data_IF_486176371037
#
_entry.id   IF_486176371037
#
_cell.length_a   1.000
_cell.length_b   1.000
_cell.length_c   1.000
_cell.angle_alpha   90.00
_cell.angle_beta   90.00
_cell.angle_gamma   90.00
#
_symmetry.space_group_name_H-M   'P 1'
#
loop_
_entity.id
_entity.type
_entity.pdbx_description
1 polymer ?
#
# COMPACT_ATOMS: atom_id res chain seq x y z
N UNK A 1 21.44 32.73 0.41
CA UNK A 1 21.27 33.70 0.20
C UNK A 1 21.26 34.49 -0.44
N UNK A 2 20.46 34.56 -1.53
CA UNK A 2 20.63 35.87 -2.58
C UNK A 2 20.45 36.97 -2.10
N UNK A 3 21.43 37.79 -2.46
CA UNK A 3 20.76 39.14 -1.91
C UNK A 3 19.93 40.01 -2.89
N UNK A 4 18.66 40.52 -2.57
CA UNK A 4 17.78 41.02 -3.00
C UNK A 4 18.37 42.94 -3.61
N UNK A 5 18.54 43.43 -4.33
CA UNK A 5 18.97 44.48 -4.73
C UNK A 5 17.82 45.48 -4.89
N UNK A 6 17.80 46.96 -4.30
CA UNK A 6 16.57 47.65 -4.62
C UNK A 6 16.49 47.98 -5.92
N UNK A 7 14.88 47.73 -6.72
CA UNK A 7 14.76 48.13 -7.82
C UNK A 7 14.72 49.75 -8.46
N UNK A 8 15.10 50.51 -7.35
CA UNK A 8 15.29 52.11 -7.59
C UNK A 8 16.81 52.29 -7.69
N UNK A 9 17.96 52.31 -6.63
CA UNK A 9 19.02 52.47 -6.43
C UNK A 9 20.00 51.58 -6.77
N UNK A 10 19.95 49.93 -6.81
CA UNK A 10 20.02 49.00 -6.96
C UNK A 10 21.17 48.70 -5.93
N UNK A 11 21.06 49.18 -4.61
CA UNK A 11 22.11 48.90 -3.14
C UNK A 11 21.17 47.85 -2.77
N UNK A 12 21.64 47.44 -1.50
CA UNK A 12 21.65 46.33 -1.15
C UNK A 12 20.33 46.30 -0.04
N UNK A 13 19.36 45.24 -0.09
CA UNK A 13 18.45 45.17 0.67
C UNK A 13 18.26 44.64 2.05
N UNK A 14 18.22 44.93 3.36
CA UNK A 14 18.29 44.53 4.46
C UNK A 14 17.11 44.21 5.12
N UNK A 15 17.37 43.36 6.48
CA UNK A 15 15.94 43.03 7.35
C UNK A 15 16.39 44.13 8.51
N UNK A 16 15.15 45.00 8.19
CA UNK A 16 15.64 46.06 9.80
C UNK A 16 13.72 45.45 10.08
N UNK A 17 13.52 45.65 11.29
CA UNK A 17 12.44 45.52 11.84
C UNK A 17 11.01 44.89 11.30
N UNK A 18 11.02 43.39 11.05
CA UNK A 18 10.98 42.64 10.39
C UNK A 18 10.04 43.19 8.64
N UNK A 19 10.93 44.11 8.44
CA UNK A 19 10.46 44.80 6.48
C UNK A 19 11.93 44.66 5.90
N UNK A 20 11.71 44.27 4.49
CA UNK A 20 12.79 44.63 3.69
C UNK A 20 12.98 45.39 3.21
N UNK A 21 14.32 46.35 3.47
CA UNK A 21 14.18 48.27 3.60
C UNK A 21 15.93 48.41 2.76
N UNK A 22 15.94 49.11 1.76
CA UNK A 22 17.10 49.65 0.95
C UNK A 22 17.47 50.24 2.15
N UNK A 23 18.87 50.09 2.67
CA UNK A 23 19.88 51.03 3.25
C UNK A 23 20.10 52.45 2.80
N UNK A 24 19.86 52.51 1.48
CA UNK A 24 20.06 53.87 0.87
C UNK A 24 18.92 54.69 0.64
N UNK A 25 17.74 54.27 -0.24
CA UNK A 25 16.67 55.02 -0.34
C UNK A 25 15.76 55.11 0.57
N UNK A 26 15.97 54.31 1.38
CA UNK A 26 14.76 53.76 2.33
C UNK A 26 13.40 53.04 1.53
N UNK A 27 13.40 52.79 0.84
CA UNK A 27 12.51 51.73 -0.04
C UNK A 27 12.36 50.38 0.82
N UNK A 28 10.84 50.60 1.49
CA UNK A 28 10.29 49.43 1.43
C UNK A 28 9.92 47.72 0.52
N UNK A 29 10.77 46.91 0.37
CA UNK A 29 10.31 46.49 -0.83
C UNK A 29 9.05 45.06 -0.14
N UNK A 30 9.54 44.62 1.06
CA UNK A 30 8.65 43.77 1.53
C UNK A 30 7.91 43.37 2.86
N UNK A 31 7.48 42.75 3.45
CA UNK A 31 7.21 42.73 5.53
C UNK A 31 8.08 40.68 5.38
N UNK A 32 8.35 40.96 6.12
CA UNK A 32 9.72 39.58 6.61
C UNK A 32 8.19 38.99 7.09
N UNK A 33 7.75 37.65 6.24
CA UNK A 33 6.25 36.93 6.65
C UNK A 33 7.23 35.79 7.49
N UNK A 34 7.01 35.97 9.03
CA UNK A 34 7.48 34.92 10.09
C UNK A 34 6.63 33.62 9.54
N UNK A 35 7.32 32.23 9.52
CA UNK A 35 6.75 31.22 9.88
C UNK A 35 6.07 31.38 10.62
N UNK A 36 4.87 30.33 10.57
CA UNK A 36 3.89 30.22 12.09
C UNK A 36 4.73 29.39 13.19
N UNK A 37 4.85 29.87 14.07
CA UNK A 37 5.39 29.54 15.51
C UNK A 37 5.00 28.08 15.99
N UNK A 38 4.24 27.24 15.01
CA UNK A 38 3.74 26.31 15.43
C UNK A 38 3.85 25.29 14.44
N UNK A 39 4.54 24.01 14.68
CA UNK A 39 4.83 23.08 13.47
C UNK A 39 3.49 22.37 13.13
N UNK A 40 3.04 22.39 11.57
CA UNK A 40 1.69 21.64 11.03
C UNK A 40 2.08 20.50 10.58
N UNK A 41 1.42 19.29 10.62
CA UNK A 41 2.02 18.17 10.11
C UNK A 41 2.29 16.97 10.12
N UNK A 42 2.71 15.68 9.68
CA UNK A 42 3.33 14.71 10.16
C UNK A 42 4.74 14.56 10.10
N UNK A 43 5.55 14.56 11.27
CA UNK A 43 6.80 14.41 11.60
C UNK A 43 7.19 13.52 10.89
N UNK A 44 7.93 13.53 9.61
CA UNK A 44 9.35 12.52 9.42
C UNK A 44 9.68 11.87 10.69
N UNK A 45 10.12 11.16 10.94
CA UNK A 45 10.55 10.24 11.48
C UNK A 45 12.26 11.07 12.28
N UNK A 46 12.92 11.78 11.64
CA UNK A 46 13.60 12.71 12.02
C UNK A 46 14.44 13.91 12.70
N UNK A 47 13.06 14.32 12.29
CA UNK A 47 12.80 15.82 13.34
C UNK A 47 12.21 15.74 14.60
N UNK A 48 13.32 15.56 15.38
CA UNK A 48 13.03 16.04 16.86
C UNK A 48 12.45 17.13 16.71
N UNK A 49 11.47 17.63 17.19
CA UNK A 49 10.23 18.62 17.98
C UNK A 49 10.82 19.74 17.94
N UNK A 50 11.07 20.40 17.42
CA UNK A 50 12.00 22.16 17.35
C UNK A 50 11.27 23.18 18.12
N UNK A 51 9.47 22.96 17.50
CA UNK A 51 8.39 23.53 18.31
C UNK A 51 8.09 23.37 19.79
N UNK A 52 8.08 24.05 20.86
CA UNK A 52 7.15 23.61 22.09
C UNK A 52 5.91 23.37 21.60
N UNK A 53 5.46 24.08 20.37
CA UNK A 53 4.13 24.03 20.08
C UNK A 53 4.00 23.19 18.50
N UNK A 54 3.33 21.70 18.73
CA UNK A 54 2.66 20.88 18.09
C UNK A 54 1.05 21.14 17.35
N UNK A 55 1.26 21.19 16.14
CA UNK A 55 -0.59 21.41 16.12
C UNK A 55 -0.95 19.97 14.67
N UNK A 56 -1.63 19.15 15.52
CA UNK A 56 -1.72 17.91 14.48
C UNK A 56 -3.44 18.68 13.51
N UNK A 57 -2.77 18.15 12.06
CA UNK A 57 -4.13 18.69 11.31
C UNK A 57 -5.20 17.54 12.04
N UNK A 58 -6.45 18.05 12.33
CA UNK A 58 -7.36 17.21 12.97
C UNK A 58 -8.41 16.68 12.49
N UNK A 59 -7.96 15.86 10.98
CA UNK A 59 -8.17 14.78 10.39
C UNK A 59 -7.91 13.47 9.92
N UNK A 60 -7.21 12.95 10.68
CA UNK A 60 -6.79 11.44 10.56
C UNK A 60 -8.32 10.34 10.48
N UNK A 61 -8.90 10.85 9.26
CA UNK A 61 -9.58 9.36 8.81
C UNK A 61 -9.41 7.72 9.55
N UNK A 62 -8.30 7.85 9.66
CA UNK A 62 -8.05 6.19 10.54
C UNK A 62 -8.23 6.18 12.10
N UNK A 63 -8.80 7.57 12.35
CA UNK A 63 -9.40 7.32 13.75
C UNK A 63 -10.43 7.79 14.30
N UNK A 64 -11.10 7.53 14.73
CA UNK A 64 -12.77 8.27 15.27
C UNK A 64 -11.99 9.10 16.73
N UNK A 65 -12.02 10.05 16.32
CA UNK A 65 -11.89 11.08 17.47
C UNK A 65 -13.00 12.06 17.92
N UNK A 66 -13.33 12.31 18.99
CA UNK A 66 -14.04 13.55 19.54
C UNK A 66 -13.05 14.89 19.14
N UNK A 67 -13.62 16.28 19.16
CA UNK A 67 -12.72 17.25 18.97
C UNK A 67 -11.96 18.06 20.20
N UNK A 68 -11.96 16.97 20.86
CA UNK A 68 -11.63 17.55 22.63
C UNK A 68 -9.79 17.21 22.64
N UNK A 69 -9.26 17.09 23.95
CA UNK A 69 -8.06 16.22 23.76
C UNK A 69 -8.20 15.05 24.42
N UNK A 70 -7.37 14.39 23.86
CA UNK A 70 -7.97 12.79 24.33
C UNK A 70 -6.87 12.36 25.64
N UNK A 71 -7.15 10.98 26.48
CA UNK A 71 -6.09 11.19 27.91
C UNK A 71 -5.59 9.56 26.92
N UNK A 72 -4.18 9.69 26.25
CA UNK A 72 -3.56 8.70 25.51
C UNK A 72 -4.30 8.57 24.31
N UNK A 73 -3.89 7.22 23.75
CA UNK A 73 -4.66 6.42 22.88
C UNK A 73 -5.64 5.89 23.52
N UNK A 74 -6.50 5.55 22.53
CA UNK A 74 -8.39 4.72 23.09
C UNK A 74 -8.15 3.44 23.73
N UNK A 75 -6.60 3.04 23.33
CA UNK A 75 -6.17 1.18 23.75
C UNK A 75 -4.92 1.38 24.68
N UNK A 76 -4.54 2.53 25.06
CA UNK A 76 -3.72 2.34 26.43
C UNK A 76 -4.33 2.72 27.48
N UNK A 77 -4.20 1.45 28.43
CA UNK A 77 -4.48 1.42 29.68
C UNK A 77 -3.24 1.45 30.79
N UNK A 78 -2.16 2.14 29.88
CA UNK A 78 -1.11 1.98 31.37
C UNK A 78 -0.67 3.56 31.00
N UNK A 79 -1.25 4.24 31.85
CA UNK A 79 -0.32 5.72 31.78
C UNK A 79 1.16 6.00 32.69
N UNK A 80 1.44 6.81 31.80
CA UNK A 80 2.97 7.25 32.05
C UNK A 80 3.57 8.74 32.97
N UNK A 81 3.92 8.93 33.12
CA UNK A 81 4.38 10.69 33.37
C UNK A 81 5.13 11.22 32.05
N UNK A 82 5.84 12.71 32.54
CA UNK A 82 6.14 13.15 31.56
C UNK A 82 8.16 12.31 31.85
N UNK A 83 8.15 11.96 32.76
CA UNK A 83 9.77 10.88 32.36
C UNK A 83 9.46 9.55 31.82
N UNK A 84 8.32 8.92 31.20
CA UNK A 84 7.65 7.65 30.91
C UNK A 84 7.72 6.89 31.95
N UNK A 85 8.04 7.14 33.22
CA UNK A 85 7.92 6.39 34.17
C UNK A 85 6.46 5.60 34.65
N UNK A 86 6.12 4.25 34.83
CA UNK A 86 4.63 4.10 35.07
C UNK A 86 4.00 5.17 36.25
N UNK A 87 3.01 5.64 36.45
CA UNK A 87 2.26 5.96 37.33
C UNK A 87 1.78 5.21 38.43
N UNK A 88 1.66 5.27 39.71
CA UNK A 88 1.38 4.61 40.50
C UNK A 88 0.33 4.25 40.74
N UNK A 89 -0.17 2.89 41.12
CA UNK A 89 -1.45 2.20 41.42
C UNK A 89 -2.77 3.06 41.10
N UNK A 90 -2.63 3.82 42.75
CA UNK A 90 -4.16 4.48 42.94
C UNK A 90 -4.26 5.57 41.58
N UNK A 91 -2.96 6.43 41.06
CA UNK A 91 -3.34 7.09 40.00
C UNK A 91 -3.56 6.36 38.81
N UNK A 92 -3.17 5.38 38.06
CA UNK A 92 -3.53 3.97 37.50
C UNK A 92 -4.89 3.53 37.24
N UNK A 93 -5.51 3.63 38.34
CA UNK A 93 -7.27 3.43 38.35
C UNK A 93 -7.21 4.40 38.16
N UNK A 94 -7.97 5.40 39.03
CA UNK A 94 -8.25 6.69 38.50
C UNK A 94 -8.04 7.36 37.13
N UNK A 95 -6.84 7.27 36.40
CA UNK A 95 -7.56 7.39 35.04
C UNK A 95 -8.03 6.87 33.89
N UNK A 96 -7.48 4.87 34.65
CA UNK A 96 -8.35 4.45 34.00
C UNK A 96 -10.12 4.59 33.97
N UNK A 97 -10.51 4.89 35.81
CA UNK A 97 -11.87 5.24 35.39
C UNK A 97 -12.03 6.43 34.75
N UNK A 98 -11.38 7.45 34.83
CA UNK A 98 -11.41 8.64 34.22
C UNK A 98 -11.61 8.15 32.08
N UNK A 99 -11.15 7.65 31.88
CA UNK A 99 -10.91 7.20 30.54
C UNK A 99 -12.22 5.98 30.27
N UNK A 100 -12.78 5.42 31.21
CA UNK A 100 -13.83 4.82 30.81
C UNK A 100 -14.98 5.76 30.81
N UNK A 101 -15.10 6.39 31.78
CA UNK A 101 -16.57 7.41 31.92
C UNK A 101 -16.64 8.66 30.91
N UNK A 102 -15.51 9.08 30.39
CA UNK A 102 -15.26 10.01 30.11
C UNK A 102 -14.86 10.17 28.86
N UNK A 103 -13.58 9.46 28.86
CA UNK A 103 -12.87 9.96 27.50
C UNK A 103 -13.42 8.71 26.17
N UNK A 104 -13.75 7.79 26.78
CA UNK A 104 -13.84 6.04 25.56
C UNK A 104 -15.55 6.89 24.89
N UNK A 105 -16.45 7.01 26.17
CA UNK A 105 -17.44 7.17 25.60
C UNK A 105 -17.98 8.92 24.82
N UNK A 106 -17.27 9.23 25.14
CA UNK A 106 -17.47 10.80 24.53
C UNK A 106 -16.77 11.10 23.22
N UNK A 107 -15.31 10.11 22.95
CA UNK A 107 -14.99 9.83 21.78
C UNK A 107 -15.97 9.16 20.62
N UNK A 108 -16.70 8.17 21.43
CA UNK A 108 -17.65 6.90 20.32
C UNK A 108 -18.84 7.76 20.44
N UNK A 109 -19.17 8.28 21.30
CA UNK A 109 -21.16 8.81 21.26
C UNK A 109 -21.12 9.18 19.86
N UNK A 110 -21.73 8.69 18.91
CA UNK A 110 -23.11 8.90 18.05
C UNK A 110 -22.12 8.24 17.07
N UNK A 111 -20.72 7.96 16.70
CA UNK A 111 -19.83 7.05 15.97
C UNK A 111 -19.63 6.11 16.18
N UNK A 112 -20.42 5.15 16.81
CA UNK A 112 -19.93 3.81 18.09
C UNK A 112 -20.20 2.53 16.69
N UNK A 113 -20.30 2.37 15.51
CA UNK A 113 -20.48 1.85 14.30
C UNK A 113 -19.13 2.05 13.59
N UNK A 114 -18.92 3.37 13.48
CA UNK A 114 -17.92 3.74 12.99
C UNK A 114 -16.40 3.36 13.24
N UNK A 115 -16.32 3.44 14.61
CA UNK A 115 -15.04 3.11 15.59
C UNK A 115 -14.98 1.94 15.28
N UNK A 116 -16.19 0.71 15.90
CA UNK A 116 -16.41 -0.33 15.38
C UNK A 116 -15.62 -1.23 13.54
N UNK A 117 -16.76 -0.59 12.70
CA UNK A 117 -15.97 -0.53 11.79
C UNK A 117 -14.27 -0.16 10.91
N UNK A 118 -13.65 0.65 11.73
CA UNK A 118 -12.52 1.14 11.48
C UNK A 118 -11.21 0.34 11.96
N UNK A 119 -11.85 -0.04 13.52
CA UNK A 119 -11.32 -1.01 14.25
C UNK A 119 -10.74 -2.09 13.34
N UNK A 120 -11.92 -2.97 12.96
CA UNK A 120 -11.91 -4.10 12.14
C UNK A 120 -11.41 -3.61 11.01
N UNK A 121 -11.40 -2.87 10.68
CA UNK A 121 -10.69 -2.27 8.91
C UNK A 121 -9.28 -2.43 9.22
N UNK A 122 -8.40 -1.46 10.59
CA UNK A 122 -7.16 -1.79 11.10
C UNK A 122 -6.19 -2.94 11.10
N UNK A 123 -7.47 -3.71 12.05
CA UNK A 123 -6.95 -5.15 12.00
C UNK A 123 -6.88 -6.33 11.00
N UNK A 124 -7.97 -5.47 9.86
CA UNK A 124 -7.67 -5.85 8.21
C UNK A 124 -6.65 -5.57 7.25
N UNK A 125 -5.87 -4.59 7.66
CA UNK A 125 -4.47 -4.30 7.19
C UNK A 125 -3.82 -4.52 7.48
N UNK A 126 -3.61 -4.87 9.12
CA UNK A 126 -2.20 -5.20 9.51
C UNK A 126 -2.37 -6.83 9.04
N UNK A 127 -3.47 -7.53 8.75
CA UNK A 127 -3.32 -8.54 8.45
C UNK A 127 -2.77 -9.31 7.21
N UNK A 128 -3.71 -8.26 6.22
CA UNK A 128 -3.15 -8.07 4.67
C UNK A 128 -1.64 -7.21 4.34
N UNK A 129 -1.40 -6.28 5.14
CA UNK A 129 0.16 -6.11 5.17
C UNK A 129 -0.20 -4.81 3.95
N UNK A 130 -1.54 -3.73 3.68
CA UNK A 130 -1.84 -3.38 2.70
C UNK A 130 -1.01 -1.89 3.00
N UNK A 131 -0.37 -1.16 2.39
CA UNK A 131 0.68 0.09 1.72
C UNK A 131 -0.56 1.32 2.67
N UNK A 132 0.09 2.44 3.37
CA UNK A 132 -0.43 3.46 4.14
C UNK A 132 -1.02 4.27 2.96
N UNK A 133 -0.42 4.38 1.59
CA UNK A 133 -1.70 4.87 0.75
C UNK A 133 -2.60 4.18 0.14
N UNK A 134 -2.94 3.32 0.38
CA UNK A 134 -4.54 2.09 0.07
C UNK A 134 -5.04 2.00 1.41
N UNK A 135 -4.61 2.69 2.31
CA UNK A 135 -5.18 2.31 3.73
C UNK A 135 -6.03 4.10 3.75
N UNK A 136 -5.35 4.88 3.38
CA UNK A 136 -6.18 6.28 3.20
C UNK A 136 -6.94 6.34 2.05
N UNK A 137 -6.78 5.66 1.41
CA UNK A 137 -8.08 5.19 -0.06
C UNK A 137 -8.89 4.84 0.40
N UNK A 138 -8.93 3.36 0.81
CA UNK A 138 -10.28 3.10 1.21
C UNK A 138 -10.67 3.58 1.86
N UNK A 139 -10.27 4.29 3.51
CA UNK A 139 -11.12 5.57 4.57
C UNK A 139 -11.56 6.47 3.66
N UNK A 140 -11.34 6.63 2.94
CA UNK A 140 -11.60 8.25 1.76
C UNK A 140 -12.52 7.77 1.09
N UNK A 141 -12.72 6.27 0.64
CA UNK A 141 -14.01 5.59 -0.20
C UNK A 141 -14.81 5.20 1.05
N UNK A 142 -14.39 4.69 1.93
CA UNK A 142 -15.49 4.43 2.69
C UNK A 142 -16.40 5.52 3.70
N UNK A 143 -15.90 6.38 3.85
CA UNK A 143 -16.92 7.91 4.25
C UNK A 143 -17.46 7.97 3.55
N UNK A 144 -16.70 8.50 1.92
CA UNK A 144 -17.62 9.08 0.71
C UNK A 144 -18.84 7.81 0.76
N UNK A 145 -18.85 7.21 0.42
CA UNK A 145 -20.28 5.78 0.39
C UNK A 145 -21.12 6.13 1.05
N UNK A 146 -20.72 5.85 2.52
CA UNK A 146 -20.94 6.35 3.56
C UNK A 146 -22.07 7.72 3.69
N UNK A 147 -21.28 8.34 3.20
CA UNK A 147 -22.10 9.91 3.27
C UNK A 147 -22.98 10.20 1.98
N UNK A 148 -22.88 9.08 0.93
CA UNK A 148 -23.51 9.62 -0.37
C UNK A 148 -25.05 8.71 0.06
N UNK A 149 -24.51 6.80 0.47
CA UNK A 149 -25.67 6.40 0.80
C UNK A 149 -26.41 5.92 1.99
N UNK A 150 -26.53 6.97 2.85
CA UNK A 150 -26.88 7.10 4.41
C UNK A 150 -28.29 6.02 4.78
N UNK A 151 -29.20 5.97 3.58
CA UNK A 151 -30.06 5.22 3.55
C UNK A 151 -30.46 3.45 3.43
N UNK A 152 -28.96 3.38 2.36
CA UNK A 152 -29.25 2.11 1.84
C UNK A 152 -28.15 1.38 2.82
N UNK A 153 -27.52 1.51 3.28
CA UNK A 153 -26.19 1.07 4.18
C UNK A 153 -27.15 0.35 5.34
N UNK A 154 -26.65 -1.05 5.19
CA UNK A 154 -27.25 -1.60 6.73
C UNK A 154 -26.02 -2.29 7.39
N UNK A 155 -25.13 -2.55 6.59
CA UNK A 155 -23.79 -3.10 6.84
C UNK A 155 -22.23 -2.42 7.01
N UNK A 156 -22.16 -2.05 7.77
CA UNK A 156 -20.93 -0.82 7.65
C UNK A 156 -19.77 -1.91 7.02
N UNK A 157 -19.72 -3.05 8.22
CA UNK A 157 -18.05 -3.84 7.70
C UNK A 157 -18.09 -4.30 6.22
N UNK A 158 -19.39 -4.55 5.53
CA UNK A 158 -19.47 -5.21 4.20
C UNK A 158 -19.00 -3.89 3.45
N UNK A 159 -19.49 -2.71 3.50
CA UNK A 159 -19.25 -1.65 3.10
C UNK A 159 -17.46 -0.91 3.39
N UNK A 160 -16.88 -1.42 4.29
CA UNK A 160 -15.65 -1.32 4.38
C UNK A 160 -14.67 -2.28 3.72
N UNK A 161 -15.29 -3.58 3.33
CA UNK A 161 -14.51 -4.50 2.47
C UNK A 161 -14.80 -3.91 0.67
N UNK A 162 -16.40 -3.50 0.67
CA UNK A 162 -16.08 -2.91 -0.52
C UNK A 162 -15.63 -2.00 -1.11
N UNK A 163 -14.89 -0.94 -0.30
CA UNK A 163 -14.14 0.33 -0.33
C UNK A 163 -13.15 -0.22 0.03
N UNK A 164 -12.30 -1.15 0.24
CA UNK A 164 -11.13 -1.54 0.39
C UNK A 164 -10.63 -2.90 -1.15
N UNK A 165 -12.05 -2.80 -1.78
CA UNK A 165 -11.52 -3.81 -3.16
C UNK A 165 -11.29 -2.71 -4.15
N UNK A 166 -12.33 -1.61 -3.93
CA UNK A 166 -12.50 -0.39 -5.05
C UNK A 166 -11.05 0.21 -4.52
N UNK A 167 -10.28 0.48 -3.80
CA UNK A 167 -8.45 0.91 -3.36
C UNK A 167 -8.09 0.24 -4.55
N UNK A 168 -7.92 -0.97 -3.73
CA UNK A 168 -6.98 -2.37 -4.28
C UNK A 168 -7.01 -2.76 -5.59
N UNK A 169 -8.12 -2.48 -6.55
CA UNK A 169 -8.37 -2.25 -7.68
C UNK A 169 -7.95 -1.07 -8.70
N UNK A 170 -7.99 0.76 -7.86
CA UNK A 170 -7.35 1.40 -7.96
C UNK A 170 -6.16 1.55 -8.51
N UNK A 171 -5.04 0.79 -7.56
CA UNK A 171 -3.93 0.69 -7.28
C UNK A 171 -3.00 -0.14 -7.97
N UNK A 172 -4.20 -1.30 -8.88
CA UNK A 172 -2.64 -1.98 -9.57
C UNK A 172 -1.96 -2.68 -8.94
N UNK A 173 -0.44 -2.79 -9.77
CA UNK A 173 0.11 -3.90 -8.99
C UNK A 173 0.47 -3.02 -8.21
N UNK A 174 0.43 -2.08 -7.64
CA UNK A 174 1.32 -2.04 -6.01
C UNK A 174 0.51 -2.85 -4.87
N UNK A 175 -0.65 -2.92 -5.28
CA UNK A 175 -1.64 -4.21 -4.30
C UNK A 175 -1.92 -5.16 -4.85
N UNK A 176 -1.52 -6.36 -5.28
CA UNK A 176 -2.32 -7.32 -6.02
C UNK A 176 -3.15 -8.34 -5.10
N UNK A 177 -3.87 -7.36 -4.40
CA UNK A 177 -4.76 -8.45 -3.07
C UNK A 177 -6.24 -9.11 -4.18
N UNK A 178 -6.06 -10.45 -4.00
CA UNK A 178 -7.15 -10.68 -4.57
C UNK A 178 -9.35 -11.05 -3.87
N UNK A 179 -10.36 -10.70 -4.42
CA UNK A 179 -11.19 -10.82 -3.79
C UNK A 179 -11.15 -11.90 -2.63
N UNK A 180 -10.58 -12.99 -3.21
CA UNK A 180 -10.65 -14.23 -2.19
C UNK A 180 -10.18 -14.04 -0.84
N UNK A 181 -8.75 -13.31 -1.20
CA UNK A 181 -7.84 -12.97 -0.05
C UNK A 181 -8.95 -11.90 1.26
N UNK A 182 -9.31 -10.84 0.63
CA UNK A 182 -10.06 -10.03 1.43
C UNK A 182 -11.01 -10.41 2.23
N UNK A 183 -11.92 -11.28 1.63
CA UNK A 183 -13.01 -12.22 1.75
C UNK A 183 -12.65 -13.18 3.19
N UNK A 184 -11.55 -13.85 2.90
CA UNK A 184 -11.15 -14.55 3.68
C UNK A 184 -10.59 -14.04 4.86
N UNK A 185 -9.79 -12.77 4.98
CA UNK A 185 -9.58 -12.34 6.17
C UNK A 185 -10.46 -11.81 6.59
N UNK A 186 -11.79 -10.90 6.32
CA UNK A 186 -12.98 -11.12 7.06
C UNK A 186 -13.67 -11.83 7.84
N UNK A 187 -13.80 -12.73 6.99
CA UNK A 187 -14.18 -14.44 7.82
C UNK A 187 -13.27 -14.98 9.16
N UNK A 188 -11.85 -14.67 9.06
CA UNK A 188 -11.29 -15.21 9.75
C UNK A 188 -10.98 -14.35 11.00
N UNK A 189 -11.54 -13.60 11.26
CA UNK A 189 -11.93 -12.00 12.17
C UNK A 189 -13.32 -12.30 12.60
N UNK A 190 -14.33 -13.47 12.36
CA UNK A 190 -15.34 -13.67 12.80
C UNK A 190 -16.73 -13.14 11.90
N UNK A 191 -15.88 -12.06 10.62
CA UNK A 191 -17.38 -11.38 9.89
C UNK A 191 -17.69 -12.05 8.99
N UNK A 192 -19.06 -12.01 8.93
CA UNK A 192 -20.09 -12.71 7.63
C UNK A 192 -20.13 -11.89 6.59
N UNK A 193 -18.97 -12.15 5.46
CA UNK A 193 -18.86 -11.19 4.23
C UNK A 193 -18.26 -12.55 3.39
N UNK A 194 -19.18 -11.97 2.45
CA UNK A 194 -19.31 -12.69 0.95
C UNK A 194 -18.95 -12.07 -0.10
N UNK A 195 -18.14 -12.88 -1.20
CA UNK A 195 -17.84 -12.78 -2.39
C UNK A 195 -19.58 -12.16 -2.73
N UNK A 196 -20.46 -12.55 -3.08
CA UNK A 196 -21.46 -12.53 -3.75
C UNK A 196 -22.19 -10.89 -2.85
N UNK A 197 -22.02 -11.34 -1.72
CA UNK A 197 -23.14 -10.10 -0.85
C UNK A 197 -22.39 -8.55 -1.31
N UNK A 198 -21.05 -8.92 -1.23
CA UNK A 198 -19.76 -7.59 -2.19
C UNK A 198 -20.75 -7.14 -3.18
N UNK A 199 -20.17 -7.79 -4.36
CA UNK A 199 -20.68 -7.66 -5.70
C UNK A 199 -21.90 -7.10 -5.30
N UNK A 200 -23.21 -7.73 -5.08
CA UNK A 200 -24.23 -7.49 -4.81
C UNK A 200 -24.58 -5.80 -4.19
N UNK A 201 -23.94 -5.92 -3.17
CA UNK A 201 -23.90 -4.16 -2.70
C UNK A 201 -23.09 -3.33 -3.55
N UNK A 202 -22.03 -3.80 -4.39
CA UNK A 202 -21.45 -2.53 -5.30
C UNK A 202 -22.74 -2.43 -6.43
N UNK A 203 -23.42 -3.23 -6.84
CA UNK A 203 -24.93 -3.15 -7.66
C UNK A 203 -25.67 -2.35 -7.56
N UNK A 204 -26.64 -2.77 -5.98
CA UNK A 204 -27.17 -1.81 -4.99
C UNK A 204 -27.11 -0.47 -5.16
N UNK A 205 -25.81 -0.05 -4.80
CA UNK A 205 -25.09 1.61 -4.58
C UNK A 205 -24.81 1.75 -6.22
N UNK A 206 -24.57 1.38 -7.19
CA UNK A 206 -24.58 1.49 -8.77
C UNK A 206 -22.97 1.79 -8.73
N UNK A 207 -22.13 1.93 -8.03
CA UNK A 207 -20.70 2.04 -7.75
C UNK A 207 -19.71 1.41 -8.78
N UNK A 208 -19.85 2.11 -9.85
CA UNK A 208 -18.49 1.54 -11.20
C UNK A 208 -17.39 1.64 -10.48
N UNK A 209 -16.14 0.57 -10.21
CA UNK A 209 -14.68 0.82 -10.50
C UNK A 209 -14.15 1.54 -11.48
N UNK A 210 -13.63 2.76 -11.05
CA UNK A 210 -13.05 3.65 -11.58
C UNK A 210 -12.11 2.80 -12.68
N UNK A 211 -11.74 1.55 -12.16
CA UNK A 211 -10.63 0.47 -13.36
C UNK A 211 -12.05 -0.31 -13.71
N UNK A 212 -12.86 -0.58 -14.91
CA UNK A 212 -13.75 -1.24 -15.19
C UNK A 212 -12.83 -2.82 -15.75
N UNK A 213 -11.45 -2.50 -16.35
CA UNK A 213 -10.74 -3.31 -16.75
C UNK A 213 -11.03 -4.51 -15.52
N UNK A 214 -11.35 -6.04 -15.92
CA UNK A 214 -10.79 -7.23 -15.67
C UNK A 214 -8.91 -6.98 -15.10
N UNK A 215 -8.93 -7.68 -13.69
CA UNK A 215 -7.84 -7.78 -13.46
C UNK A 215 -6.76 -8.11 -14.39
N UNK A 216 -5.53 -7.79 -14.87
CA UNK A 216 -4.96 -8.49 -15.88
C UNK A 216 -3.51 -9.17 -14.92
N UNK A 217 -2.80 -10.36 -15.66
CA UNK A 217 -2.13 -10.90 -14.94
C UNK A 217 -0.63 -10.13 -14.80
N UNK A 218 -0.42 -9.03 -15.54
CA UNK A 218 0.69 -8.65 -15.44
C UNK A 218 0.66 -8.00 -13.84
N UNK A 219 -0.04 -7.59 -12.94
CA UNK A 219 -0.48 -6.60 -12.00
C UNK A 219 0.07 -8.19 -10.79
N UNK A 220 -0.05 -9.10 -11.31
CA UNK A 220 0.74 -10.07 -10.09
C UNK A 220 2.10 -10.84 -10.62
N UNK A 221 2.83 -10.63 -11.08
CA UNK A 221 4.16 -11.17 -12.13
C UNK A 221 5.14 -10.49 -10.70
N UNK A 222 4.89 -9.12 -10.04
CA UNK A 222 5.76 -8.86 -9.02
C UNK A 222 5.50 -9.76 -7.61
N UNK A 223 4.35 -9.93 -7.16
CA UNK A 223 4.06 -10.87 -6.11
C UNK A 223 4.56 -12.44 -6.60
N UNK A 224 3.80 -13.12 -7.48
CA UNK A 224 4.37 -13.92 -8.13
C UNK A 224 6.11 -14.40 -7.69
N UNK A 225 6.62 -13.58 -8.38
CA UNK A 225 8.11 -13.72 -8.07
C UNK A 225 8.66 -13.36 -6.99
N UNK A 226 7.98 -12.38 -6.08
CA UNK A 226 8.88 -12.04 -4.63
C UNK A 226 8.31 -13.32 -3.59
N UNK A 227 7.09 -13.73 -4.37
CA UNK A 227 7.14 -15.60 -3.41
C UNK A 227 7.82 -16.85 -4.28
N UNK A 228 8.05 -16.89 -4.95
CA UNK A 228 8.67 -17.59 -5.71
C UNK A 228 10.21 -17.42 -5.24
N UNK A 229 11.11 -16.33 -4.91
CA UNK A 229 12.32 -16.23 -4.50
C UNK A 229 12.21 -16.23 -3.11
N UNK A 230 11.03 -15.94 -2.50
CA UNK A 230 11.63 -16.05 -1.06
C UNK A 230 11.40 -17.21 -0.47
N UNK A 231 11.19 -18.84 -1.06
CA UNK A 231 11.45 -20.06 -0.50
C UNK A 231 12.78 -20.62 -0.51
N UNK A 232 13.29 -21.45 0.39
CA UNK A 232 14.98 -21.42 0.29
C UNK A 232 15.30 -22.26 -0.17
N UNK A 233 14.39 -23.27 -0.80
CA UNK A 233 15.01 -24.32 -1.83
C UNK A 233 15.25 -23.58 -3.14
N UNK A 234 14.31 -22.44 -3.49
CA UNK A 234 14.60 -22.22 -5.03
C UNK A 234 15.84 -21.61 -4.95
N UNK A 235 15.89 -20.76 -3.70
CA UNK A 235 17.48 -19.94 -3.63
C UNK A 235 18.86 -20.78 -3.94
N UNK A 236 18.87 -21.84 -3.25
CA UNK A 236 20.00 -22.87 -3.22
C UNK A 236 19.97 -23.19 -4.48
N UNK A 237 18.93 -23.42 -5.08
CA UNK A 237 19.02 -23.89 -6.94
C UNK A 237 19.33 -23.26 -7.81
N UNK A 238 19.12 -21.85 -7.62
CA UNK A 238 19.71 -20.54 -8.24
C UNK A 238 20.68 -20.46 -7.89
N UNK A 239 21.34 -20.41 -6.85
CA UNK A 239 23.07 -20.82 -6.91
C UNK A 239 23.80 -21.66 -7.29
N UNK A 240 23.36 -22.89 -7.52
CA UNK A 240 23.86 -23.98 -7.63
C UNK A 240 23.70 -23.70 -9.28
N UNK A 241 22.93 -23.42 -10.07
CA UNK A 241 22.59 -23.53 -11.24
C UNK A 241 22.83 -22.59 -12.42
N UNK A 242 22.75 -21.57 -11.49
CA UNK A 242 23.36 -20.01 -12.48
C UNK A 242 24.09 -19.21 -12.02
N UNK A 243 24.40 -19.38 -10.79
CA UNK A 243 25.48 -18.77 -9.99
C UNK A 243 25.55 -17.31 -9.79
N UNK A 244 23.93 -17.02 -10.14
CA UNK A 244 23.52 -15.63 -9.98
C UNK A 244 22.75 -15.26 -8.45
N UNK A 245 22.76 -14.12 -8.22
CA UNK A 245 22.17 -13.71 -6.84
C UNK A 245 20.72 -13.21 -6.68
N UNK A 246 20.11 -13.45 -5.77
CA UNK A 246 18.83 -14.42 -5.71
C UNK A 246 17.59 -12.55 -6.52
N UNK A 247 18.43 -11.72 -6.03
CA UNK A 247 17.84 -10.30 -5.82
C UNK A 247 17.42 -10.15 -7.65
N UNK A 248 18.70 -10.78 -8.06
CA UNK A 248 19.54 -10.22 -9.42
C UNK A 248 18.16 -11.59 -10.66
N UNK A 249 18.02 -12.38 -9.81
CA UNK A 249 17.10 -13.57 -10.81
C UNK A 249 16.02 -12.81 -10.49
N UNK A 250 15.36 -12.48 -9.22
CA UNK A 250 14.02 -12.00 -9.43
C UNK A 250 13.48 -10.68 -10.46
N UNK A 251 14.45 -10.14 -10.50
CA UNK A 251 14.36 -9.29 -11.60
C UNK A 251 14.49 -9.39 -13.04
N UNK A 252 15.31 -10.15 -13.52
CA UNK A 252 15.13 -10.85 -14.53
C UNK A 252 14.04 -11.58 -14.66
N UNK A 253 13.82 -12.60 -13.97
CA UNK A 253 12.08 -13.18 -13.91
C UNK A 253 10.97 -11.95 -14.09
N UNK A 254 11.20 -11.09 -13.33
CA UNK A 254 9.86 -10.39 -13.68
C UNK A 254 10.01 -9.82 -15.03
N UNK A 255 11.35 -9.27 -15.55
CA UNK A 255 11.10 -8.89 -16.95
C UNK A 255 10.47 -9.82 -17.87
N UNK A 256 11.15 -11.13 -18.10
CA UNK A 256 10.95 -12.07 -18.37
C UNK A 256 8.67 -12.41 -18.95
N UNK A 257 8.86 -12.58 -17.56
CA UNK A 257 7.60 -12.74 -17.06
C UNK A 257 6.35 -11.72 -17.83
N UNK A 258 6.85 -10.53 -17.73
CA UNK A 258 6.48 -8.98 -18.52
C UNK A 258 5.96 -9.15 -19.81
N UNK A 259 7.56 -9.55 -20.66
CA UNK A 259 7.79 -10.03 -22.24
C UNK A 259 6.66 -10.79 -22.95
N UNK A 260 6.59 -12.17 -21.92
CA UNK A 260 5.75 -13.12 -22.40
C UNK A 260 4.57 -12.80 -22.60
N UNK A 261 4.37 -12.19 -21.52
CA UNK A 261 2.58 -11.55 -21.23
C UNK A 261 2.22 -10.85 -22.06
N UNK A 262 3.46 -9.55 -22.78
CA UNK A 262 3.62 -8.59 -24.12
C UNK A 262 2.73 -9.57 -24.92
N UNK A 263 3.84 -10.13 -25.23
CA UNK A 263 3.64 -11.08 -26.69
C UNK A 263 2.41 -12.07 -26.56
N UNK A 264 1.78 -12.29 -25.89
CA UNK A 264 0.42 -12.71 -25.58
C UNK A 264 -1.08 -12.33 -25.89
N UNK A 265 -1.43 -11.84 -26.40
CA UNK A 265 -2.14 -10.78 -26.98
C UNK A 265 -3.67 -11.00 -25.93
N UNK A 266 -4.45 -10.27 -25.29
CA UNK A 266 -5.50 -10.64 -24.06
C UNK A 266 -6.46 -11.19 -24.77
N UNK A 267 -6.76 -11.07 -26.46
CA UNK A 267 -8.03 -11.99 -26.77
C UNK A 267 -7.50 -13.21 -26.48
N UNK A 268 -6.09 -13.76 -26.75
CA UNK A 268 -6.11 -15.11 -27.05
C UNK A 268 -5.80 -16.06 -25.83
N UNK A 269 -5.43 -14.76 -24.24
CA UNK A 269 -5.86 -15.55 -23.05
C UNK A 269 -6.73 -15.97 -22.92
N UNK A 270 -7.92 -16.00 -23.19
CA UNK A 270 -9.59 -16.22 -22.87
C UNK A 270 -10.13 -15.89 -21.92
N UNK A 271 -10.83 -17.10 -21.23
CA UNK A 271 -11.35 -17.28 -19.95
C UNK A 271 -10.47 -17.69 -18.98
N UNK A 272 -8.82 -17.50 -18.41
CA UNK A 272 -8.18 -17.80 -17.98
C UNK A 272 -8.26 -17.25 -16.92
N UNK A 273 -8.30 -17.81 -15.60
CA UNK A 273 -7.44 -16.85 -14.29
C UNK A 273 -6.49 -16.05 -14.74
N UNK A 274 -6.31 -14.47 -14.09
CA UNK A 274 -4.68 -14.25 -14.22
C UNK A 274 -4.20 -14.60 -13.26
N UNK A 275 -4.78 -14.49 -12.14
CA UNK A 275 -3.21 -15.14 -10.99
C UNK A 275 -2.91 -16.38 -11.24
N UNK A 276 -3.38 -17.50 -11.72
CA UNK A 276 -2.80 -18.74 -12.20
C UNK A 276 -2.32 -18.62 -13.71
N UNK A 277 -2.49 -17.53 -14.53
CA UNK A 277 -1.64 -17.41 -15.56
C UNK A 277 -0.45 -16.85 -15.32
N UNK A 278 -0.14 -15.93 -14.24
CA UNK A 278 0.72 -15.32 -13.90
C UNK A 278 1.93 -16.38 -13.29
N UNK A 279 1.21 -16.98 -12.31
CA UNK A 279 2.35 -17.67 -12.04
C UNK A 279 2.84 -18.88 -12.91
N UNK A 280 1.57 -19.61 -14.05
CA UNK A 280 2.54 -20.26 -15.19
C UNK A 280 3.83 -18.93 -15.80
N UNK A 281 3.47 -18.04 -16.05
CA UNK A 281 4.27 -17.56 -17.12
C UNK A 281 5.69 -17.42 -16.13
N UNK A 282 5.71 -17.51 -14.53
CA UNK A 282 7.19 -17.74 -14.17
C UNK A 282 8.40 -19.06 -13.99
N UNK A 283 6.73 -19.86 -14.57
CA UNK A 283 7.66 -21.12 -14.54
C UNK A 283 7.67 -21.42 -16.39
N UNK A 284 7.14 -20.55 -17.21
CA UNK A 284 7.89 -20.21 -18.46
C UNK A 284 9.20 -19.39 -18.65
N UNK A 285 9.18 -18.17 -18.21
CA UNK A 285 10.24 -17.43 -18.12
C UNK A 285 11.55 -17.88 -17.63
N UNK A 286 11.48 -19.05 -16.41
CA UNK A 286 12.69 -20.18 -16.03
C UNK A 286 12.98 -20.78 -16.98
N UNK A 287 12.17 -21.49 -17.87
CA UNK A 287 12.50 -22.51 -18.58
C UNK A 287 13.41 -21.83 -19.96
N UNK A 288 13.10 -20.69 -19.97
CA UNK A 288 13.55 -19.97 -21.91
C UNK A 288 14.84 -19.39 -20.78
N UNK A 289 15.00 -19.12 -19.31
CA UNK A 289 15.95 -18.55 -18.92
C UNK A 289 16.97 -19.83 -18.88
N UNK A 290 16.76 -20.84 -18.72
CA UNK A 290 17.65 -22.18 -18.70
C UNK A 290 18.32 -22.51 -19.71
N UNK A 291 17.42 -22.82 -21.01
CA UNK A 291 17.64 -22.91 -22.30
C UNK A 291 19.00 -22.02 -22.73
N UNK A 292 18.62 -20.45 -22.23
CA UNK A 292 19.81 -19.79 -22.45
C UNK A 292 21.29 -19.82 -21.82
N UNK A 293 21.41 -20.10 -20.37
CA UNK A 293 22.58 -20.45 -20.17
C UNK A 293 22.93 -22.24 -20.23
N UNK A 294 21.95 -22.54 -21.00
CA UNK A 294 22.60 -24.08 -21.23
C UNK A 294 22.44 -25.03 -20.01
N UNK A 295 21.43 -24.71 -18.85
CA UNK A 295 21.66 -25.35 -17.97
C UNK A 295 20.29 -25.45 -17.54
N UNK A 296 19.97 -26.30 -16.42
CA UNK A 296 18.75 -27.25 -15.96
C UNK A 296 17.83 -26.39 -15.20
N UNK A 297 16.65 -25.84 -15.50
CA UNK A 297 15.69 -24.96 -14.95
C UNK A 297 15.79 -25.38 -13.23
N UNK A 298 15.79 -24.21 -12.74
CA UNK A 298 15.46 -24.13 -11.44
C UNK A 298 14.58 -24.41 -10.89
N UNK A 299 13.37 -23.71 -11.57
CA UNK A 299 11.52 -23.64 -11.47
C UNK A 299 11.24 -24.69 -11.71
N UNK A 300 10.66 -25.99 -10.71
CA UNK A 300 9.97 -26.95 -11.13
C UNK A 300 8.40 -26.51 -11.14
N UNK A 301 7.44 -27.30 -11.45
CA UNK A 301 5.88 -27.18 -11.58
C UNK A 301 5.37 -27.34 -10.26
N UNK A 302 6.16 -28.43 -10.06
CA UNK A 302 6.30 -28.52 -8.23
C UNK A 302 6.38 -26.97 -7.18
N UNK A 303 7.26 -26.82 -7.58
CA UNK A 303 7.85 -25.40 -6.38
C UNK A 303 7.11 -24.54 -6.65
N UNK A 304 6.68 -24.12 -8.23
CA UNK A 304 5.92 -22.99 -8.41
C UNK A 304 4.82 -23.17 -7.98
N UNK A 305 3.79 -24.17 -7.87
CA UNK A 305 2.55 -24.98 -6.98
C UNK A 305 2.72 -24.32 -6.00
N UNK A 306 3.40 -24.98 -5.31
CA UNK A 306 3.62 -24.59 -3.43
C UNK A 306 4.22 -23.36 -3.33
N UNK A 307 5.11 -22.34 -4.40
CA UNK A 307 5.28 -21.12 -3.89
C UNK A 307 4.13 -19.88 -4.11
N UNK A 308 3.37 -20.69 -4.85
CA UNK A 308 2.18 -19.86 -5.00
C UNK A 308 1.03 -20.05 -4.99
N UNK A 309 0.45 -21.23 -4.46
CA UNK A 309 -0.78 -21.97 -4.32
C UNK A 309 -1.88 -22.33 -5.12
N UNK A 310 -1.04 -22.76 -6.07
CA UNK A 310 -2.21 -22.58 -7.41
C UNK A 310 -1.74 -24.19 -7.52
N UNK A 311 -2.68 -24.96 -8.13
CA UNK A 311 -2.61 -26.20 -8.61
C UNK A 311 -1.50 -26.26 -9.68
N UNK A 312 -0.89 -27.29 -10.06
CA UNK A 312 0.25 -27.84 -10.40
C UNK A 312 -0.43 -28.53 -11.88
N UNK A 313 -0.99 -28.86 -12.05
CA UNK A 313 -1.84 -29.23 -13.29
C UNK A 313 -2.24 -28.19 -13.71
N UNK A 314 -3.07 -26.52 -13.79
CA UNK A 314 -3.69 -25.53 -13.98
C UNK A 314 -2.03 -24.90 -14.17
N UNK A 315 -0.80 -24.82 -13.52
CA UNK A 315 -0.18 -24.18 -14.23
C UNK A 315 0.79 -25.08 -15.23
N UNK A 316 0.77 -26.42 -15.71
CA UNK A 316 0.88 -26.94 -16.92
C UNK A 316 0.22 -26.85 -17.74
N UNK A 317 -0.91 -26.91 -17.87
CA UNK A 317 -2.06 -26.16 -18.99
C UNK A 317 -1.56 -24.89 -19.42
N UNK A 318 -1.67 -23.67 -18.98
CA UNK A 318 -1.20 -22.58 -18.63
C UNK A 318 -0.21 -22.64 -19.52
N UNK A 319 0.95 -23.10 -18.76
CA UNK A 319 2.20 -23.07 -19.62
C UNK A 319 2.81 -23.68 -20.91
N UNK A 320 1.80 -24.59 -21.27
CA UNK A 320 2.03 -25.45 -22.85
C UNK A 320 1.26 -24.70 -23.42
N UNK A 321 -0.03 -24.10 -23.19
CA UNK A 321 -0.06 -23.02 -24.31
C UNK A 321 0.68 -21.66 -24.38
N UNK A 322 1.51 -21.19 -23.35
CA UNK A 322 2.12 -20.33 -23.39
C UNK A 322 3.09 -20.59 -24.46
N UNK A 323 3.83 -21.83 -24.11
CA UNK A 323 4.88 -22.87 -25.07
C UNK A 323 4.64 -22.41 -26.23
N UNK A 324 3.32 -22.42 -27.46
CA UNK A 324 2.67 -22.36 -28.42
C UNK A 324 3.67 -21.02 -29.06
N UNK A 325 3.87 -19.92 -28.54
CA UNK A 325 4.45 -19.19 -28.93
C UNK A 325 5.79 -18.89 -29.00
N UNK A 326 6.34 -18.35 -30.12
CA UNK A 326 7.78 -18.49 -29.98
C UNK A 326 8.25 -16.94 -29.25
N UNK A 327 9.17 -17.42 -28.70
CA UNK A 327 10.00 -16.31 -27.76
C UNK A 327 11.52 -16.49 -28.08
N UNK A 328 11.70 -16.57 -29.12
CA UNK A 328 13.72 -16.80 -29.43
C UNK A 328 13.97 -15.59 -29.47
N UNK A 329 13.13 -14.27 -29.92
CA UNK A 329 13.40 -13.26 -29.62
C UNK A 329 13.77 -12.21 -28.91
N UNK A 330 12.68 -12.52 -27.40
CA UNK A 330 13.00 -11.99 -26.21
C UNK A 330 14.02 -12.45 -25.87
N UNK A 331 14.46 -13.71 -25.72
CA UNK A 331 15.43 -14.32 -24.80
C UNK A 331 16.76 -13.58 -25.47
N UNK A 332 16.67 -13.46 -27.01
CA UNK A 332 17.70 -12.54 -27.60
C UNK A 332 18.20 -11.15 -27.00
N UNK A 333 17.08 -10.82 -26.95
CA UNK A 333 17.09 -9.23 -26.58
C UNK A 333 17.98 -8.88 -25.02
N UNK A 334 17.15 -9.87 -24.11
CA UNK A 334 17.65 -9.68 -22.72
C UNK A 334 18.97 -10.18 -22.49
N UNK A 335 19.42 -11.19 -23.27
CA UNK A 335 20.75 -11.66 -23.25
C UNK A 335 21.97 -10.70 -23.91
N UNK A 336 21.59 -9.82 -24.76
CA UNK A 336 22.15 -8.44 -24.94
C UNK A 336 22.50 -7.28 -23.69
N UNK A 337 21.02 -7.00 -23.51
CA UNK A 337 21.12 -6.50 -21.96
C UNK A 337 21.65 -6.66 -20.82
N UNK A 338 21.91 -7.97 -20.69
CA UNK A 338 22.37 -8.41 -19.83
C UNK A 338 24.15 -8.52 -19.57
N UNK A 339 24.49 -8.76 -20.66
CA UNK A 339 25.98 -8.92 -21.37
C UNK A 339 26.80 -7.24 -21.51
N UNK A 340 25.36 -6.09 -21.70
CA UNK A 340 25.97 -5.11 -21.43
C UNK A 340 26.20 -4.23 -19.78
N UNK A 341 25.32 -5.35 -19.15
CA UNK A 341 25.43 -4.67 -18.00
C UNK A 341 26.39 -5.35 -17.32
N UNK A 342 27.14 -5.95 -17.46
CA UNK A 342 28.59 -6.47 -16.72
C UNK A 342 29.69 -6.16 -17.17
N UNK A 343 29.64 -5.51 -18.16
CA UNK A 343 31.70 -4.86 -18.38
C UNK A 343 30.86 -3.17 -18.46
#
# INVERSE_FOLDING_TARGET
>A
MEGYLCDECGYRVIEENGMYVCQKCGLVHDVVLESSSFQLGSISQDQKRKSQQYTSINNRLAIVSSLGSSIGTVEEYMFRDSNGALLDEHSQLKFRKFKNFYHIPGAIKGKETDYRTIKILNEVFSRLQVPEKIRERTLFLYYKYKKEHKKKITNHVLLSAMALLLSVRESGHNCPLSLKEIVETYRNLGHRVLGKNLLGLMQDLNIKSTTTSIRRSEEYIFRVCSLICRTPIINERIAKKYSVDVYVYEKILQLLCLRILERIHYADRGGRRPYPFSAASAYVADKLLSKKIQSSSALTQKLVAQSTNVAEFTIRDHAEFMMSYDFDDIVSEISKRLSSSFT
#
